data_IF_298219331786
#
_entry.id   IF_298219331786
#
_cell.length_a   1.000
_cell.length_b   1.000
_cell.length_c   1.000
_cell.angle_alpha   90.00
_cell.angle_beta   90.00
_cell.angle_gamma   90.00
#
_symmetry.space_group_name_H-M   'P 1'
#
loop_
_entity.id
_entity.type
_entity.pdbx_description
1 polymer ?
#
# COMPACT_ATOMS: atom_id res chain seq x y z
N UNK A 1 -14.28 -2.48 -18.16
CA UNK A 1 -14.33 -1.02 -17.39
C UNK A 1 -14.23 -1.00 -15.45
N UNK A 2 -13.33 -2.01 -14.99
CA UNK A 2 -13.13 -1.96 -13.60
C UNK A 2 -11.86 -2.36 -13.45
N UNK A 3 -10.97 -2.95 -14.74
CA UNK A 3 -9.38 -3.11 -14.96
C UNK A 3 -8.86 -1.92 -15.11
N UNK A 4 -9.96 -0.63 -15.68
CA UNK A 4 -8.92 0.52 -15.69
C UNK A 4 -9.03 1.24 -14.34
N UNK A 5 -9.54 1.00 -13.42
CA UNK A 5 -9.62 1.46 -11.75
C UNK A 5 -7.59 1.15 -11.33
N UNK A 6 -7.72 -0.35 -11.38
CA UNK A 6 -6.34 -0.54 -11.26
C UNK A 6 -4.93 -0.14 -12.13
N UNK A 7 -5.15 0.34 -13.19
CA UNK A 7 -4.37 1.09 -13.61
C UNK A 7 -3.92 2.25 -13.27
N UNK A 8 -5.07 2.91 -12.85
CA UNK A 8 -5.06 4.30 -12.53
C UNK A 8 -5.02 4.73 -11.30
N UNK A 9 -4.97 3.18 -10.07
CA UNK A 9 -5.40 3.67 -8.60
C UNK A 9 -3.44 3.62 -8.40
N UNK A 10 -2.79 2.21 -8.75
CA UNK A 10 -1.74 1.55 -7.79
C UNK A 10 -1.51 1.49 -6.36
N UNK A 11 -2.75 2.23 -5.96
CA UNK A 11 -2.43 1.41 -4.18
C UNK A 11 -2.05 -0.01 -3.42
N UNK A 12 -2.34 -0.75 -4.31
CA UNK A 12 -1.96 -2.28 -3.85
C UNK A 12 -0.49 -2.63 -4.45
N UNK A 13 0.03 -1.62 -5.09
CA UNK A 13 1.13 -2.23 -5.71
C UNK A 13 2.64 -0.87 -5.25
N UNK A 14 1.81 0.35 -4.31
CA UNK A 14 2.64 1.20 -4.17
C UNK A 14 3.28 1.33 -2.26
N UNK A 15 2.78 -0.22 -1.61
CA UNK A 15 2.97 -0.25 -0.76
C UNK A 15 2.17 0.39 0.64
N UNK A 16 1.52 1.34 0.08
CA UNK A 16 0.73 2.01 1.05
C UNK A 16 -0.62 1.12 2.08
N UNK A 17 -0.79 0.13 1.09
CA UNK A 17 -2.09 -0.79 2.18
C UNK A 17 -1.30 -2.13 2.73
N UNK A 18 -0.04 -3.12 2.21
CA UNK A 18 0.00 -3.74 2.68
C UNK A 18 1.84 -3.55 2.09
N UNK A 19 2.63 -4.57 3.00
CA UNK A 19 3.74 -4.63 2.67
C UNK A 19 4.50 -5.73 1.77
N UNK A 20 4.17 -6.37 1.99
CA UNK A 20 4.21 -7.75 0.91
C UNK A 20 2.77 -8.22 0.29
N UNK A 21 2.55 -9.12 -0.65
CA UNK A 21 2.18 -9.92 -1.56
C UNK A 21 2.65 -11.81 -1.04
N UNK A 22 1.87 -12.37 -0.37
CA UNK A 22 2.49 -13.87 -0.42
C UNK A 22 2.18 -14.42 -1.65
N UNK A 23 3.17 -15.32 -2.64
CA UNK A 23 2.98 -15.65 -3.67
C UNK A 23 3.53 -17.25 -3.79
N UNK A 24 2.74 -18.14 -4.78
CA UNK A 24 3.26 -19.50 -5.14
C UNK A 24 5.10 -19.41 -5.22
N UNK A 25 5.63 -20.45 -5.58
CA UNK A 25 6.93 -20.59 -5.79
C UNK A 25 6.66 -20.73 -7.54
N UNK A 26 5.98 -20.82 -8.30
CA UNK A 26 5.69 -20.84 -9.32
C UNK A 26 5.80 -18.76 -10.01
N UNK A 27 4.98 -18.32 -8.96
CA UNK A 27 5.12 -16.85 -9.06
C UNK A 27 6.36 -16.25 -8.58
N UNK A 28 6.82 -17.01 -7.65
CA UNK A 28 8.20 -16.59 -6.86
C UNK A 28 9.27 -16.30 -8.18
N UNK A 29 9.46 -17.52 -9.37
CA UNK A 29 10.02 -17.86 -10.31
C UNK A 29 9.50 -16.52 -11.14
N UNK A 30 8.58 -16.35 -12.07
CA UNK A 30 8.57 -15.27 -12.23
C UNK A 30 8.53 -13.55 -11.86
N UNK A 31 8.64 -13.59 -10.71
CA UNK A 31 9.41 -12.33 -9.87
C UNK A 31 10.52 -11.96 -10.11
N UNK A 32 11.15 -13.16 -9.85
CA UNK A 32 12.99 -13.37 -10.35
C UNK A 32 13.04 -13.05 -11.50
N UNK A 33 12.68 -13.49 -12.69
CA UNK A 33 12.71 -13.24 -13.54
C UNK A 33 12.23 -11.23 -14.34
N UNK A 34 11.45 -10.58 -13.52
CA UNK A 34 10.85 -9.57 -13.44
C UNK A 34 12.27 -8.52 -12.72
N UNK A 35 12.75 -9.14 -12.12
CA UNK A 35 13.75 -8.24 -10.96
C UNK A 35 13.06 -8.03 -9.71
N UNK A 36 12.09 -8.49 -9.25
CA UNK A 36 11.31 -7.78 -8.26
C UNK A 36 11.54 -8.52 -7.47
N UNK A 37 11.90 -7.63 -5.98
CA UNK A 37 12.20 -8.34 -4.34
C UNK A 37 11.44 -9.57 -3.71
N UNK A 38 11.41 -9.87 -3.66
CA UNK A 38 10.94 -11.06 -2.08
C UNK A 38 11.91 -11.30 -1.13
N UNK A 39 10.97 -11.55 -0.09
CA UNK A 39 11.36 -11.49 1.59
C UNK A 39 11.97 -12.55 1.28
N UNK A 40 13.09 -13.10 2.11
CA UNK A 40 13.63 -13.72 3.01
C UNK A 40 12.69 -14.91 3.82
N UNK A 41 11.87 -15.64 3.26
CA UNK A 41 10.80 -16.43 4.03
C UNK A 41 10.25 -17.85 3.46
N UNK A 42 10.20 -18.63 4.15
CA UNK A 42 9.44 -20.18 3.46
C UNK A 42 8.81 -20.05 2.56
N UNK A 43 7.53 -18.69 2.61
CA UNK A 43 6.79 -18.98 1.58
C UNK A 43 7.25 -18.06 1.16
N UNK A 44 7.40 -17.79 -0.15
CA UNK A 44 7.62 -16.43 -1.26
C UNK A 44 6.55 -15.56 -0.74
N UNK A 45 7.41 -14.17 -0.77
CA UNK A 45 6.49 -12.88 -0.11
C UNK A 45 6.87 -12.10 -1.27
N UNK A 46 6.42 -11.51 -1.96
CA UNK A 46 6.49 -10.25 -2.93
C UNK A 46 6.47 -8.77 -2.13
N UNK A 47 7.83 -8.29 -2.39
CA UNK A 47 8.31 -6.51 -1.46
C UNK A 47 7.29 -5.85 -2.38
N UNK A 48 6.88 -4.86 -1.33
CA UNK A 48 6.13 -3.21 -1.61
C UNK A 48 6.72 -2.23 -1.08
N UNK A 49 6.72 -1.11 -1.88
CA UNK A 49 6.41 -0.96 -3.24
C UNK A 49 6.94 -2.22 -4.29
N UNK A 50 6.28 -2.51 -5.22
CA UNK A 50 6.62 -3.29 -6.23
C UNK A 50 7.16 -2.64 -7.25
N UNK A 51 8.32 -3.22 -8.02
CA UNK A 51 9.13 -2.56 -8.65
C UNK A 51 8.65 -2.75 -10.06
N UNK A 52 7.53 -3.48 -10.08
CA UNK A 52 6.93 -3.23 -11.64
C UNK A 52 5.82 -1.71 -11.72
N UNK A 53 5.26 -0.96 -10.65
CA UNK A 53 4.93 -0.02 -10.70
C UNK A 53 5.89 1.43 -11.01
N UNK A 54 5.05 1.89 -12.36
CA UNK A 54 5.48 2.93 -12.63
C UNK A 54 4.21 4.29 -12.82
N UNK A 55 4.46 5.23 -11.75
CA UNK A 55 3.48 6.26 -11.33
C UNK A 55 2.40 5.25 -10.79
N UNK A 56 1.00 5.41 -11.53
CA UNK A 56 0.27 4.73 -10.82
C UNK A 56 -0.11 2.96 -11.86
N UNK A 57 0.87 2.66 -12.63
CA UNK A 57 0.88 1.80 -13.18
C UNK A 57 1.48 0.77 -13.07
N UNK A 58 0.97 -0.32 -13.38
CA UNK A 58 1.63 -1.52 -13.97
C UNK A 58 2.28 -2.13 -15.15
N UNK A 59 3.92 -1.86 -15.22
CA UNK A 59 4.85 -1.79 -16.49
C UNK A 59 4.00 -3.06 -17.25
N UNK A 60 4.12 -4.33 -16.43
CA UNK A 60 3.55 -5.87 -16.92
C UNK A 60 2.43 -5.81 -16.19
N UNK A 61 1.49 -5.20 -16.23
CA UNK A 61 -0.01 -5.39 -16.17
C UNK A 61 -0.79 -6.80 -16.79
N UNK A 62 -0.39 -7.03 -17.77
CA UNK A 62 -1.25 -8.03 -18.39
C UNK A 62 -0.51 -9.29 -18.27
N UNK A 63 1.14 -9.45 -17.87
CA UNK A 63 1.34 -10.53 -17.14
C UNK A 63 1.49 -10.87 -15.61
N UNK A 64 0.11 -9.68 -14.49
CA UNK A 64 0.26 -9.98 -13.48
C UNK A 64 0.61 -11.73 -12.76
N UNK A 65 0.90 -12.03 -11.87
CA UNK A 65 0.64 -13.07 -11.43
C UNK A 65 -0.99 -13.26 -11.08
N UNK A 66 -1.42 -14.77 -10.63
CA UNK A 66 -2.77 -14.53 -10.26
C UNK A 66 -3.56 -13.91 -9.05
N UNK A 67 -1.68 -13.80 -8.00
CA UNK A 67 -2.20 -13.42 -6.93
C UNK A 67 -3.26 -12.06 -6.94
N UNK A 68 -2.08 -11.36 -7.88
CA UNK A 68 -2.52 -9.55 -8.23
C UNK A 68 -3.60 -9.37 -8.74
N UNK A 69 -3.64 -10.74 -9.77
CA UNK A 69 -5.16 -10.84 -10.30
C UNK A 69 -6.28 -11.10 -9.73
N UNK A 70 -6.60 -12.19 -8.76
CA UNK A 70 -7.69 -12.13 -7.80
C UNK A 70 -8.09 -11.12 -6.41
N UNK A 71 -6.55 -10.64 -6.10
CA UNK A 71 -6.90 -9.24 -5.21
C UNK A 71 -8.00 -8.34 -5.67
N UNK A 72 -8.91 -8.36 -4.85
CA UNK A 72 -10.42 -7.09 -4.71
C UNK A 72 -9.80 -6.34 -3.96
N UNK A 73 -9.45 -5.26 -3.66
CA UNK A 73 -9.78 -3.97 -2.71
C UNK A 73 -11.68 -3.74 -2.63
N UNK A 74 -11.81 -3.32 -1.41
CA UNK A 74 -13.26 -3.05 -1.30
C UNK A 74 -14.07 -2.04 -2.31
N UNK A 75 -13.31 -0.78 -2.53
CA UNK A 75 -13.33 0.19 -3.77
C UNK A 75 -13.59 -0.80 -4.81
N UNK A 76 -12.47 -1.35 -5.73
CA UNK A 76 -12.98 -2.20 -7.03
C UNK A 76 -14.03 -2.98 -6.94
N UNK A 77 -14.28 -3.97 -5.58
CA UNK A 77 -15.43 -4.98 -5.36
C UNK A 77 -17.25 -4.23 -4.96
N UNK A 78 -16.56 -3.27 -4.50
CA UNK A 78 -17.66 -2.52 -4.91
C UNK A 78 -18.28 -1.11 -6.18
N UNK A 79 -17.27 -1.37 -6.87
CA UNK A 79 -17.41 -0.31 -8.19
C UNK A 79 -18.01 -1.64 -9.29
N UNK A 80 -17.59 -3.26 -9.35
CA UNK A 80 -17.87 -4.05 -10.10
C UNK A 80 -18.99 -4.37 -9.37
N UNK A 81 -19.51 -4.65 -8.45
CA UNK A 81 -21.05 -4.71 -8.27
C UNK A 81 -22.13 -3.52 -8.10
N UNK A 82 -21.24 -2.61 -8.77
CA UNK A 82 -22.11 -1.23 -8.79
C UNK A 82 -22.45 -0.25 -7.42
N UNK A 83 -22.04 -0.81 -6.77
CA UNK A 83 -22.40 -0.37 -5.23
C UNK A 83 -22.00 1.37 -5.14
N UNK A 84 -20.93 1.65 -5.69
CA UNK A 84 -20.77 3.11 -6.14
C UNK A 84 -20.23 2.99 -7.72
N UNK A 85 -20.59 4.35 -8.31
CA UNK A 85 -19.94 4.69 -9.58
C UNK A 85 -18.44 4.85 -9.32
N UNK A 86 -18.07 5.16 -10.91
CA UNK A 86 -16.53 5.35 -11.55
C UNK A 86 -15.67 6.49 -10.53
N UNK A 87 -17.14 7.50 -10.49
CA UNK A 87 -16.50 9.00 -9.94
C UNK A 87 -16.30 9.03 -8.34
N UNK A 88 -17.23 8.24 -7.81
CA UNK A 88 -17.31 7.55 -6.73
C UNK A 88 -15.28 7.01 -6.16
N UNK A 89 -15.47 6.08 -6.85
CA UNK A 89 -14.29 5.21 -6.80
C UNK A 89 -12.91 6.43 -6.77
N UNK A 90 -12.90 6.86 -7.72
CA UNK A 90 -11.75 8.16 -8.24
C UNK A 90 -11.75 8.90 -6.91
N UNK A 91 -12.54 9.66 -6.51
CA UNK A 91 -12.55 10.04 -5.36
C UNK A 91 -11.88 9.79 -4.15
N UNK A 92 -12.47 8.65 -3.81
CA UNK A 92 -11.73 7.54 -2.87
C UNK A 92 -10.10 6.93 -2.69
N UNK A 93 -9.90 6.86 -4.53
CA UNK A 93 -8.18 7.14 -4.24
C UNK A 93 -7.92 8.29 -4.55
N UNK A 94 -8.37 9.45 -4.84
CA UNK A 94 -7.63 11.09 -4.84
C UNK A 94 -7.45 11.46 -3.39
N UNK A 95 -8.59 10.93 -2.54
CA UNK A 95 -8.25 11.13 -1.11
C UNK A 95 -7.32 9.85 -0.50
N UNK A 96 -7.31 8.63 -0.80
CA UNK A 96 -6.13 7.98 -0.15
C UNK A 96 -4.54 9.11 -0.70
N UNK A 97 -4.15 9.08 -2.14
CA UNK A 97 -3.57 10.03 -2.30
C UNK A 97 -2.75 11.26 -1.64
N UNK A 98 -4.05 12.06 -1.17
CA UNK A 98 -3.64 13.16 -0.54
C UNK A 98 -2.95 13.09 1.12
N UNK A 99 -4.03 11.97 1.50
CA UNK A 99 -3.04 11.72 2.59
C UNK A 99 -2.19 11.23 2.84
N UNK A 100 -1.58 10.26 1.89
CA UNK A 100 -0.31 9.80 1.92
C UNK A 100 0.66 10.76 1.41
N UNK A 101 0.07 11.62 0.24
CA UNK A 101 0.91 13.30 0.55
C UNK A 101 1.48 14.28 1.71
N UNK A 102 0.65 14.10 2.57
CA UNK A 102 0.51 15.04 3.78
C UNK A 102 1.64 13.62 4.77
N UNK A 103 1.61 12.23 4.86
CA UNK A 103 2.39 12.01 5.67
C UNK A 103 3.65 12.28 4.81
N UNK A 104 3.84 12.35 3.80
CA UNK A 104 5.53 12.39 3.06
C UNK A 104 5.93 14.21 3.42
N UNK A 105 5.07 14.77 3.75
CA UNK A 105 6.15 15.48 3.90
C UNK A 105 7.08 15.96 5.05
N UNK A 106 6.62 14.81 5.59
CA UNK A 106 7.58 14.73 6.95
C UNK A 106 8.56 13.60 6.54
N UNK A 107 8.69 12.52 5.70
CA UNK A 107 8.60 10.77 5.62
C UNK A 107 10.10 11.23 4.61
N UNK A 108 9.64 12.11 3.75
CA UNK A 108 10.30 12.03 2.25
C UNK A 108 9.89 10.93 1.58
N UNK A 109 10.82 10.77 0.51
CA UNK A 109 10.42 9.71 -0.46
C UNK A 109 11.00 7.84 0.31
N UNK A 110 10.49 7.10 -0.53
CA UNK A 110 10.97 5.73 0.03
C UNK A 110 9.35 4.48 0.45
N UNK A 111 9.85 3.20 0.88
CA UNK A 111 9.01 3.16 1.54
C UNK A 111 8.36 3.43 2.67
N UNK A 112 6.71 3.99 2.50
CA UNK A 112 6.11 4.80 3.46
C UNK A 112 6.09 4.44 5.03
N UNK A 113 5.73 3.46 5.20
CA UNK A 113 5.41 2.69 6.40
C UNK A 113 7.03 2.27 7.26
N UNK A 114 7.92 2.10 6.82
CA UNK A 114 9.05 2.16 7.41
C UNK A 114 10.17 3.32 7.54
N UNK A 115 9.38 4.58 6.42
CA UNK A 115 9.75 5.92 7.10
C UNK A 115 8.91 6.60 7.64
N UNK A 116 7.83 6.28 7.93
CA UNK A 116 7.01 6.84 9.43
C UNK A 116 7.46 6.04 10.73
N UNK A 117 7.70 4.80 10.51
CA UNK A 117 8.56 4.23 11.79
C UNK A 117 10.00 5.22 11.61
N UNK A 118 10.51 5.44 10.65
CA UNK A 118 12.18 5.71 11.14
C UNK A 118 11.62 7.47 11.73
N UNK A 119 11.29 8.34 11.52
CA UNK A 119 10.08 9.33 11.66
C UNK A 119 9.89 9.25 13.26
N UNK A 120 9.22 8.47 13.44
CA UNK A 120 8.77 8.27 14.86
C UNK A 120 9.64 7.59 15.83
N UNK A 121 10.90 6.94 15.10
CA UNK A 121 11.85 6.64 16.02
C UNK A 121 13.02 7.58 16.15
N UNK A 122 12.87 8.49 15.35
CA UNK A 122 14.08 9.19 15.56
C UNK A 122 13.87 10.60 16.41
N UNK A 123 12.33 10.59 17.00
CA UNK A 123 11.82 11.99 17.68
C UNK A 123 11.81 11.71 19.29
N UNK A 124 12.68 12.75 19.31
CA UNK A 124 13.00 12.72 21.08
C UNK A 124 11.32 12.60 22.34
N UNK A 125 10.91 12.11 22.81
CA UNK A 125 10.18 12.04 23.49
C UNK A 125 9.63 13.63 24.17
N UNK A 126 10.85 14.36 24.53
CA UNK A 126 10.42 16.05 24.79
C UNK A 126 10.52 16.96 23.99
N UNK A 127 10.19 16.60 22.59
CA UNK A 127 10.44 17.10 21.35
C UNK A 127 9.10 17.11 20.19
N UNK A 128 7.94 16.30 21.18
CA UNK A 128 6.79 16.02 20.81
C UNK A 128 5.72 17.52 20.54
N UNK A 129 5.78 18.25 19.37
CA UNK A 129 5.54 19.66 19.33
C UNK A 129 4.37 19.20 18.57
N UNK A 130 3.31 20.57 18.47
CA UNK A 130 2.15 20.82 17.90
C UNK A 130 2.19 20.00 16.17
N UNK A 131 3.39 20.22 15.19
CA UNK A 131 3.57 19.68 14.38
C UNK A 131 3.85 18.04 14.15
N UNK A 132 4.14 18.12 15.47
CA UNK A 132 4.55 16.26 15.01
C UNK A 132 3.29 15.42 15.23
N UNK A 133 2.52 16.32 16.40
CA UNK A 133 1.48 15.53 16.92
C UNK A 133 0.18 15.27 15.53
N UNK A 134 0.51 16.87 15.19
CA UNK A 134 -0.54 16.75 13.81
C UNK A 134 -0.05 15.92 12.93
N UNK A 135 0.85 15.89 12.98
CA UNK A 135 1.34 14.38 11.59
C UNK A 135 1.39 12.96 11.92
N UNK A 136 0.88 13.41 13.06
CA UNK A 136 0.62 11.73 13.96
C UNK A 136 -0.71 11.46 13.81
N UNK A 137 -1.83 12.67 13.76
CA UNK A 137 -2.89 12.27 13.34
C UNK A 137 -3.04 12.08 11.51
N UNK A 138 -2.41 12.47 10.96
CA UNK A 138 -2.62 12.16 9.32
C UNK A 138 -1.89 11.07 9.07
N UNK A 139 -0.53 10.34 9.53
CA UNK A 139 -0.44 9.11 9.74
C UNK A 139 -1.77 7.91 10.66
N UNK A 140 -2.35 8.13 11.64
CA UNK A 140 -3.85 7.43 12.29
C UNK A 140 -4.53 7.75 11.01
N UNK A 141 -4.32 8.89 10.41
CA UNK A 141 -6.24 8.80 9.11
C UNK A 141 -6.30 8.25 8.39
N UNK A 142 -4.71 8.29 7.55
CA UNK A 142 -4.34 7.02 6.46
C UNK A 142 -3.82 5.76 6.59
N UNK A 143 -3.84 5.24 8.18
CA UNK A 143 -3.94 3.92 8.21
C UNK A 143 -5.32 3.88 8.43
N UNK A 144 -6.52 4.53 8.95
CA UNK A 144 -7.68 4.12 9.27
C UNK A 144 -8.10 3.78 7.85
N UNK A 145 -8.08 5.28 7.24
CA UNK A 145 -8.92 4.97 5.96
C UNK A 145 -8.43 4.29 5.05
N UNK A 146 -7.28 3.72 4.66
CA UNK A 146 -6.47 2.82 4.07
C UNK A 146 -7.13 1.43 4.14
N UNK A 147 -7.55 1.14 5.81
CA UNK A 147 -8.01 -0.32 5.91
C UNK A 147 -9.63 -0.28 5.91
N UNK A 148 -10.31 0.66 6.09
CA UNK A 148 -11.64 0.79 6.04
C UNK A 148 -12.12 0.56 4.34
N UNK A 149 -11.51 1.85 4.17
CA UNK A 149 -11.72 2.20 2.03
C UNK A 149 -11.48 1.11 1.51
N UNK A 150 -10.34 -0.05 1.61
CA UNK A 150 -9.81 -0.42 0.49
C UNK A 150 -9.39 -2.00 0.88
N UNK A 151 -8.84 -2.06 2.06
CA UNK A 151 -8.70 -3.78 2.55
C UNK A 151 -9.73 -4.26 2.51
N UNK A 152 -10.11 -5.42 2.32
CA UNK A 152 -10.75 -6.03 2.26
C UNK A 152 -10.92 -6.87 4.33
N UNK A 153 -12.17 -7.55 4.65
CA UNK A 153 -12.49 -7.62 6.17
C UNK A 153 -10.99 -8.61 6.58
N UNK A 154 -10.61 -8.33 7.73
CA UNK A 154 -9.59 -9.50 8.37
C UNK A 154 -7.78 -9.19 7.56
N UNK A 155 -8.26 -8.59 6.57
CA UNK A 155 -6.44 -8.33 5.91
C UNK A 155 -5.78 -7.64 6.52
N UNK A 156 -4.62 -8.29 6.63
CA UNK A 156 -3.88 -7.60 7.89
C UNK A 156 -3.06 -6.18 6.74
N UNK A 157 -3.15 -4.90 7.68
CA UNK A 157 -2.41 -3.74 6.46
C UNK A 157 -1.00 -3.42 7.15
N UNK A 158 -0.39 -2.81 6.48
CA UNK A 158 1.40 -2.89 5.96
C UNK A 158 1.88 -2.74 7.71
N UNK A 159 0.89 -1.51 8.36
CA UNK A 159 1.58 -1.80 9.84
C UNK A 159 1.30 -2.67 10.64
N UNK A 160 0.18 -3.65 10.56
CA UNK A 160 0.07 -4.90 11.23
C UNK A 160 1.05 -6.04 11.05
N UNK A 161 1.96 -5.50 9.97
CA UNK A 161 2.97 -6.45 9.22
C UNK A 161 3.97 -5.76 9.56
N UNK A 162 5.00 -4.75 10.61
CA UNK A 162 5.68 -4.52 10.75
C UNK A 162 6.67 -5.20 11.64
N UNK A 163 7.36 -5.46 11.89
CA UNK A 163 8.09 -6.15 13.12
C UNK A 163 8.69 -5.32 13.95
N UNK A 164 8.12 -5.81 15.26
CA UNK A 164 8.36 -5.18 16.55
C UNK A 164 9.77 -4.37 16.22
N UNK A 165 9.20 -2.46 17.08
CA UNK A 165 10.38 -1.91 16.87
C UNK A 165 11.88 -2.38 17.69
N UNK A 166 12.74 -1.88 16.98
CA UNK A 166 13.93 -2.16 18.01
C UNK A 166 13.92 -2.19 19.47
N UNK A 167 13.88 -3.29 20.68
CA UNK A 167 13.60 -3.10 21.90
C UNK A 167 14.72 -2.21 22.13
#
# INVERSE_FOLDING_TARGET
MAESLCTSCGACCDGSLFRFTPISEEEAAWARRRSLALLPSREPRMVQPCGALEGARCRVYEERPETCRRFRCRVLKRLESGDIDRAEAEARVARLRELIARVRLRTGPGPLWERVRESIAQQAPTAMDAAFLAWMLDVAELRAYARTTFLPEGHPGALDELPPGPA
#
